data_IF_922908027223
#
_entry.id   IF_922908027223
#
_cell.length_a   1.000
_cell.length_b   1.000
_cell.length_c   1.000
_cell.angle_alpha   90.00
_cell.angle_beta   90.00
_cell.angle_gamma   90.00
#
_symmetry.space_group_name_H-M   'P 1'
#
loop_
_entity.id
_entity.type
_entity.pdbx_description
1 polymer ?
#
# COMPACT_ATOMS: atom_id res chain seq x y z
N UNK A 1 7.20 13.50 32.60
CA UNK A 1 7.55 14.02 31.25
C UNK A 1 8.14 13.28 30.33
N UNK A 2 9.09 12.57 30.49
CA UNK A 2 9.43 11.42 29.45
C UNK A 2 8.19 10.62 28.84
N UNK A 3 7.83 10.20 29.50
CA UNK A 3 6.79 9.18 29.60
C UNK A 3 5.44 8.81 29.17
N UNK A 4 5.00 10.29 28.70
CA UNK A 4 3.77 11.43 28.28
C UNK A 4 4.22 11.12 26.63
N UNK A 5 5.16 11.74 26.55
CA UNK A 5 5.61 12.20 24.79
C UNK A 5 5.72 10.56 24.48
N UNK A 6 6.06 9.09 24.79
CA UNK A 6 5.83 7.89 24.48
C UNK A 6 4.76 7.48 24.45
N UNK A 7 3.98 7.49 25.05
CA UNK A 7 2.40 7.51 24.87
C UNK A 7 2.06 8.18 23.82
N UNK A 8 2.06 9.29 23.55
CA UNK A 8 1.65 10.66 22.36
C UNK A 8 2.41 9.65 20.98
N UNK A 9 3.64 9.40 20.82
CA UNK A 9 4.42 8.96 19.88
C UNK A 9 3.13 7.52 19.27
N UNK A 10 3.55 6.79 20.73
CA UNK A 10 2.71 5.30 20.12
C UNK A 10 1.22 5.27 19.91
N UNK A 11 0.87 6.13 20.26
CA UNK A 11 -0.31 6.80 19.14
C UNK A 11 -0.52 6.90 17.99
N UNK A 12 0.36 7.96 17.98
CA UNK A 12 0.52 8.19 16.07
C UNK A 12 0.95 7.08 15.80
N UNK A 13 1.74 6.51 15.73
CA UNK A 13 2.32 5.29 14.93
C UNK A 13 1.40 4.42 14.54
N UNK A 14 -0.03 4.13 15.78
CA UNK A 14 -1.21 3.23 15.31
C UNK A 14 -2.13 3.91 14.33
N UNK A 15 -2.10 5.13 14.36
CA UNK A 15 -3.03 6.52 13.58
C UNK A 15 -2.46 6.02 12.18
N UNK A 16 -0.95 6.30 11.88
CA UNK A 16 -0.09 6.13 10.69
C UNK A 16 -0.56 4.67 10.17
N UNK A 17 -0.04 3.41 11.50
CA UNK A 17 -0.50 2.44 10.47
C UNK A 17 -1.89 1.98 10.30
N UNK A 18 -2.90 2.52 10.40
CA UNK A 18 -4.53 2.61 10.28
C UNK A 18 -4.29 3.10 9.00
N UNK A 19 -4.06 4.29 8.71
CA UNK A 19 -3.90 4.95 7.80
C UNK A 19 -3.23 4.40 6.40
N UNK A 20 -2.09 3.56 6.09
CA UNK A 20 -1.77 2.71 5.48
C UNK A 20 -2.01 1.65 5.29
N UNK A 21 -2.94 1.06 6.34
CA UNK A 21 -3.99 0.12 5.76
C UNK A 21 -4.83 0.50 5.31
N UNK A 22 -5.57 1.64 5.16
CA UNK A 22 -7.03 2.15 4.15
C UNK A 22 -6.03 2.63 2.69
N UNK A 23 -5.14 2.90 3.38
CA UNK A 23 -4.17 3.03 1.72
C UNK A 23 -4.61 1.86 0.66
N UNK A 24 -3.44 0.42 1.56
CA UNK A 24 -4.07 -0.99 1.07
C UNK A 24 -5.33 -1.79 0.46
N UNK A 25 -5.97 -1.19 1.39
CA UNK A 25 -7.31 -1.33 1.05
C UNK A 25 -7.77 -0.70 0.06
N UNK A 26 -7.62 0.28 -0.54
CA UNK A 26 -7.68 0.64 -2.14
C UNK A 26 -6.67 0.17 -2.97
N UNK A 27 -5.47 0.23 -2.93
CA UNK A 27 -4.44 -0.85 -3.89
C UNK A 27 -5.30 -2.05 -4.20
N UNK A 28 -5.30 -3.71 -3.31
CA UNK A 28 -5.88 -4.52 -3.51
C UNK A 28 -6.86 -4.58 -4.50
N UNK A 29 -6.96 -6.12 -5.22
CA UNK A 29 -8.16 -6.36 -5.87
C UNK A 29 -9.19 -6.72 -5.81
N UNK A 30 -10.55 -6.90 -6.39
CA UNK A 30 -12.01 -7.43 -6.11
C UNK A 30 -11.52 -8.90 -5.77
N UNK A 31 -12.10 -9.37 -4.23
CA UNK A 31 -11.77 -10.84 -3.92
C UNK A 31 -10.88 -11.00 -3.09
N UNK A 32 -9.73 -9.81 -3.12
CA UNK A 32 -8.53 -9.71 -1.95
C UNK A 32 -8.74 -9.50 -0.73
N UNK A 33 -8.73 -10.04 0.12
CA UNK A 33 -9.26 -9.55 2.04
C UNK A 33 -7.79 -8.71 2.12
N UNK A 34 -8.25 -8.01 3.21
CA UNK A 34 -6.85 -7.31 4.03
C UNK A 34 -7.38 -7.47 5.15
N UNK A 35 -6.29 -7.88 6.20
CA UNK A 35 -6.23 -7.57 7.56
C UNK A 35 -5.55 -6.63 8.71
N UNK A 36 -5.94 -6.14 9.27
CA UNK A 36 -5.38 -5.28 10.65
C UNK A 36 -4.67 -6.18 11.57
N UNK A 37 -3.45 -5.85 11.80
CA UNK A 37 -3.11 -6.69 13.22
C UNK A 37 -3.27 -7.89 12.81
N UNK A 38 -3.16 -8.99 12.49
CA UNK A 38 -3.54 -10.63 12.33
C UNK A 38 -1.60 -11.13 12.63
N UNK A 39 -1.24 -10.87 11.78
CA UNK A 39 -0.16 -11.80 11.94
C UNK A 39 1.08 -11.05 11.32
N UNK A 40 0.68 -9.76 11.38
CA UNK A 40 1.99 -8.42 10.83
C UNK A 40 0.58 -7.60 10.70
N UNK A 41 1.25 -6.20 11.16
CA UNK A 41 1.10 -5.27 11.10
C UNK A 41 -0.44 -4.61 10.36
N UNK A 42 -0.01 -5.65 9.03
CA UNK A 42 -0.87 -5.25 8.21
C UNK A 42 -1.28 -6.86 7.07
N UNK A 43 -1.97 -7.75 6.87
CA UNK A 43 -1.70 -8.64 5.93
C UNK A 43 -2.92 -9.03 4.58
N UNK A 44 -2.68 -9.07 3.66
CA UNK A 44 -2.93 -9.13 2.45
C UNK A 44 -3.40 -10.60 1.94
N UNK A 45 -4.43 -11.28 1.95
CA UNK A 45 -4.56 -12.52 0.98
C UNK A 45 -5.40 -12.21 0.16
N UNK A 46 -4.82 -12.88 -1.23
CA UNK A 46 -5.58 -12.65 -2.49
C UNK A 46 -5.74 -13.51 -2.74
N UNK A 47 -6.75 -13.35 -3.75
CA UNK A 47 -7.83 -14.51 -4.81
C UNK A 47 -6.88 -15.89 -5.18
N UNK A 48 -5.47 -15.28 -5.70
CA UNK A 48 -4.88 -16.67 -6.16
C UNK A 48 -3.92 -16.86 -5.43
N UNK A 49 -4.44 -16.78 -3.79
CA UNK A 49 -3.54 -17.34 -2.87
C UNK A 49 -2.23 -16.93 -2.34
N UNK A 50 -1.55 -15.91 -3.10
CA UNK A 50 -0.44 -15.37 -2.34
C UNK A 50 -1.03 -14.11 -1.09
N UNK A 51 0.10 -13.77 -0.47
CA UNK A 51 -0.21 -13.48 1.06
C UNK A 51 0.76 -11.87 0.61
N UNK A 52 0.69 -10.92 1.44
CA UNK A 52 1.59 -9.68 1.30
C UNK A 52 1.50 -10.08 3.24
N UNK A 53 3.26 -9.35 4.04
CA UNK A 53 2.51 -9.48 4.93
C UNK A 53 3.34 -8.06 5.16
N UNK A 54 2.98 -7.16 5.63
CA UNK A 54 3.53 -5.73 5.87
C UNK A 54 3.52 -5.06 7.12
N UNK A 55 4.94 -4.68 7.29
CA UNK A 55 5.72 -4.22 8.41
C UNK A 55 5.31 -2.40 8.52
N UNK A 56 4.75 -1.84 9.31
CA UNK A 56 5.18 -0.55 9.43
C UNK A 56 5.67 0.31 10.23
N UNK A 57 6.64 1.31 9.76
CA UNK A 57 7.70 1.79 10.82
C UNK A 57 8.05 3.24 10.19
N UNK A 58 6.86 3.93 10.51
CA UNK A 58 6.98 5.74 10.52
C UNK A 58 7.44 6.23 11.61
N UNK A 59 8.06 7.37 11.75
CA UNK A 59 8.21 8.53 12.24
C UNK A 59 7.59 9.64 12.04
N UNK A 60 7.23 10.06 13.29
CA UNK A 60 6.89 11.76 13.49
C UNK A 60 8.16 12.72 13.03
N UNK A 61 9.25 12.91 13.06
CA UNK A 61 10.25 13.48 12.26
C UNK A 61 10.34 13.30 10.79
N UNK A 62 10.17 14.03 10.26
CA UNK A 62 9.98 14.27 8.89
C UNK A 62 11.62 14.17 8.17
N UNK A 63 12.25 14.09 9.00
CA UNK A 63 13.81 14.07 8.21
C UNK A 63 14.04 12.63 8.93
N UNK A 64 13.65 11.93 9.70
CA UNK A 64 14.19 10.57 9.58
C UNK A 64 14.64 9.81 8.67
N UNK A 65 15.69 8.87 9.15
CA UNK A 65 16.51 8.40 8.32
C UNK A 65 16.68 7.15 8.72
N UNK A 66 16.10 5.30 7.90
CA UNK A 66 16.20 4.67 7.97
C UNK A 66 17.51 4.44 7.77
N UNK A 67 18.42 3.77 8.41
CA UNK A 67 20.16 3.55 8.02
C UNK A 67 19.97 2.10 8.41
N UNK A 68 21.44 1.28 8.24
CA UNK A 68 21.94 -0.30 8.23
C UNK A 68 21.80 -0.43 9.77
N UNK A 69 21.95 0.80 10.96
CA UNK A 69 22.03 0.01 12.51
C UNK A 69 20.09 0.35 12.92
N UNK A 70 19.86 1.13 11.73
CA UNK A 70 18.28 1.22 12.38
C UNK A 70 17.65 -0.19 12.94
N UNK A 71 17.18 0.09 14.22
CA UNK A 71 16.46 -1.34 14.73
C UNK A 71 14.89 -1.74 14.30
N UNK A 72 14.34 -0.40 13.43
CA UNK A 72 13.09 -0.93 13.41
C UNK A 72 13.14 -1.76 12.13
N UNK A 73 14.39 -1.66 10.96
CA UNK A 73 14.51 -2.33 9.54
C UNK A 73 14.62 -3.51 10.40
N UNK A 74 15.74 -3.51 11.13
CA UNK A 74 16.18 -5.47 11.18
C UNK A 74 15.03 -6.09 12.40
N UNK A 75 13.76 -5.66 13.25
CA UNK A 75 13.07 -5.70 13.70
C UNK A 75 12.19 -6.42 12.81
N UNK A 76 11.95 -5.95 11.46
CA UNK A 76 10.56 -6.08 10.78
C UNK A 76 11.12 -7.47 9.87
N UNK A 77 12.40 -7.50 9.79
CA UNK A 77 13.17 -8.96 9.32
C UNK A 77 13.09 -9.72 10.20
N UNK A 78 13.37 -9.74 11.77
CA UNK A 78 13.32 -10.61 13.01
C UNK A 78 11.91 -11.22 12.63
N UNK A 79 10.70 -10.20 12.62
CA UNK A 79 8.83 -10.55 12.79
C UNK A 79 9.26 -11.49 11.41
N UNK A 80 9.37 -11.47 10.47
CA UNK A 80 9.53 -12.45 8.81
C UNK A 80 9.99 -13.48 9.41
N UNK A 81 11.07 -13.42 9.94
CA UNK A 81 12.08 -14.97 9.57
C UNK A 81 10.86 -15.63 11.07
N UNK A 82 10.69 -15.08 12.10
CA UNK A 82 10.12 -16.02 13.22
C UNK A 82 8.30 -16.29 12.59
N UNK A 83 7.95 -15.79 11.52
CA UNK A 83 6.47 -16.05 11.04
C UNK A 83 7.29 -17.38 10.08
N UNK A 84 8.42 -17.37 9.17
CA UNK A 84 8.78 -18.34 8.28
C UNK A 84 9.34 -19.08 9.51
N UNK A 85 9.68 -19.29 10.47
CA UNK A 85 10.14 -20.46 11.05
C UNK A 85 9.06 -21.16 11.89
N UNK A 86 7.88 -20.84 11.91
CA UNK A 86 6.03 -20.92 12.70
C UNK A 86 5.48 -21.35 11.58
N UNK A 87 5.94 -21.44 10.24
CA UNK A 87 5.37 -22.26 8.90
C UNK A 87 5.10 -23.18 8.98
N UNK A 88 3.75 -23.99 8.68
CA UNK A 88 3.47 -25.11 8.59
C UNK A 88 4.84 -25.70 7.07
N UNK A 89 4.69 -24.58 6.34
CA UNK A 89 5.00 -24.97 5.45
C UNK A 89 5.61 -23.85 4.88
N UNK A 90 7.32 -24.04 4.88
CA UNK A 90 8.50 -23.40 4.12
C UNK A 90 8.12 -22.99 2.81
N UNK A 91 7.60 -23.76 2.17
CA UNK A 91 7.81 -23.49 0.65
C UNK A 91 6.79 -22.44 0.51
N UNK A 92 5.28 -23.05 1.09
CA UNK A 92 4.04 -22.08 1.32
C UNK A 92 4.17 -20.33 1.32
N UNK A 93 4.86 -20.47 2.44
CA UNK A 93 5.41 -19.57 2.88
C UNK A 93 6.25 -18.12 1.83
N UNK A 94 7.19 -19.41 1.43
CA UNK A 94 8.40 -18.21 0.51
C UNK A 94 7.79 -18.66 -1.12
N UNK A 95 6.47 -19.01 -1.36
CA UNK A 95 6.04 -19.49 -2.94
C UNK A 95 6.15 -17.92 -3.73
N UNK A 96 6.69 -18.02 -5.13
CA UNK A 96 6.14 -16.97 -5.88
C UNK A 96 5.05 -16.24 -5.85
N UNK A 97 4.55 -14.79 -5.92
CA UNK A 97 3.53 -13.72 -5.64
C UNK A 97 3.40 -13.75 -4.00
N UNK A 98 3.98 -14.55 -3.06
CA UNK A 98 4.30 -13.82 -1.65
C UNK A 98 5.26 -12.60 -1.45
N UNK A 99 4.67 -11.84 -0.95
CA UNK A 99 6.20 -9.76 -0.73
C UNK A 99 5.26 -9.78 0.72
N UNK A 100 6.47 -9.14 1.03
CA UNK A 100 7.44 -8.63 2.34
C UNK A 100 7.72 -7.51 2.14
N UNK A 101 6.59 -6.38 2.94
CA UNK A 101 6.49 -5.50 2.66
C UNK A 101 6.93 -4.46 3.72
N UNK A 102 7.92 -3.69 3.64
CA UNK A 102 8.31 -2.32 4.88
C UNK A 102 7.92 -0.85 4.41
N UNK A 103 6.55 -0.73 4.97
CA UNK A 103 5.99 0.53 4.89
C UNK A 103 6.60 1.77 5.24
N UNK A 104 7.47 2.41 4.85
CA UNK A 104 7.98 3.92 5.85
C UNK A 104 7.72 5.23 5.32
N UNK A 105 8.14 6.15 6.38
CA UNK A 105 7.85 7.52 6.11
C UNK A 105 9.76 7.92 5.88
N UNK A 106 10.18 7.20 6.46
CA UNK A 106 11.98 7.46 6.76
C UNK A 106 13.01 7.71 4.97
N UNK A 107 13.41 8.61 5.39
CA UNK A 107 14.53 8.25 3.91
C UNK A 107 15.29 6.90 4.22
N UNK A 108 15.51 6.49 2.96
CA UNK A 108 16.30 5.52 3.19
C UNK A 108 17.68 5.44 2.76
N UNK A 109 18.41 5.19 3.96
CA UNK A 109 20.10 4.93 3.74
C UNK A 109 20.55 3.69 4.01
N UNK A 110 20.32 2.51 3.87
CA UNK A 110 20.35 0.84 4.07
C UNK A 110 21.46 0.50 2.78
N UNK A 111 22.03 0.14 3.47
CA UNK A 111 23.42 -0.50 2.27
C UNK A 111 23.02 -1.74 1.75
N UNK A 112 22.51 -3.01 2.79
CA UNK A 112 21.81 -4.76 2.99
C UNK A 112 20.75 -4.31 1.75
N UNK A 113 19.46 -3.66 2.34
CA UNK A 113 18.68 -3.14 1.18
C UNK A 113 18.66 -2.81 -0.65
N UNK A 114 20.02 -2.03 -0.54
CA UNK A 114 20.73 -1.71 -1.86
C UNK A 114 21.42 -3.29 -2.13
N UNK A 115 21.72 -4.24 -1.54
CA UNK A 115 22.04 -5.95 -2.12
C UNK A 115 21.14 -6.28 -2.35
N UNK A 116 19.65 -6.52 -1.76
CA UNK A 116 18.35 -7.20 -1.97
C UNK A 116 17.95 -6.61 -3.19
N UNK A 117 18.03 -5.03 -3.65
CA UNK A 117 17.71 -4.50 -4.84
C UNK A 117 18.31 -4.95 -6.12
N UNK A 118 19.54 -5.24 -6.02
CA UNK A 118 20.55 -5.91 -6.91
C UNK A 118 20.59 -7.29 -7.16
N UNK A 119 20.28 -8.33 -6.01
CA UNK A 119 19.65 -9.59 -6.09
C UNK A 119 18.33 -9.82 -7.07
N UNK A 120 17.51 -8.80 -7.08
CA UNK A 120 16.29 -8.55 -7.11
C UNK A 120 16.72 -8.30 -8.86
N UNK A 121 17.01 -7.35 -8.99
CA UNK A 121 17.16 -7.10 -11.33
C UNK A 121 18.59 -8.19 -11.31
N UNK A 122 19.12 -8.68 -10.11
CA UNK A 122 20.15 -9.87 -11.25
C UNK A 122 21.57 -8.86 -11.20
N UNK A 123 21.65 -7.50 -10.63
CA UNK A 123 23.06 -7.15 -10.76
C UNK A 123 23.99 -7.94 -9.84
N UNK A 124 23.63 -8.92 -8.80
CA UNK A 124 24.53 -9.51 -8.23
C UNK A 124 24.04 -10.87 -7.80
N UNK A 125 24.26 -11.90 -7.10
CA UNK A 125 23.88 -13.09 -7.16
C UNK A 125 23.67 -13.36 -5.59
N UNK A 126 23.37 -14.08 -5.36
CA UNK A 126 23.04 -14.82 -3.88
C UNK A 126 24.68 -14.66 -2.88
N UNK A 127 25.18 -15.28 -3.54
CA UNK A 127 26.55 -15.28 -2.68
C UNK A 127 27.05 -13.64 -2.24
N UNK A 128 27.29 -12.96 -3.21
CA UNK A 128 27.62 -11.52 -2.76
C UNK A 128 27.08 -10.77 -1.77
N UNK A 129 25.39 -11.44 -1.63
CA UNK A 129 24.63 -10.67 -0.11
C UNK A 129 24.80 -11.95 0.76
N UNK A 130 24.98 -13.42 0.70
CA UNK A 130 26.06 -13.62 1.71
C UNK A 130 27.39 -13.13 2.24
N UNK A 131 28.20 -12.79 1.41
CA UNK A 131 29.06 -12.41 1.55
C UNK A 131 29.03 -10.91 2.45
N UNK A 132 28.09 -10.14 1.59
CA UNK A 132 28.12 -8.76 2.56
C UNK A 132 27.56 -9.15 4.48
N UNK A 133 26.72 -9.94 4.41
CA UNK A 133 26.12 -10.33 5.70
C UNK A 133 27.28 -10.91 6.87
N UNK A 134 28.20 -11.72 6.17
CA UNK A 134 28.88 -12.49 6.76
C UNK A 134 30.15 -11.32 7.20
N UNK A 135 30.31 -9.80 6.78
CA UNK A 135 30.91 -8.71 7.18
C UNK A 135 30.66 -8.14 8.05
N UNK A 136 29.23 -8.54 8.43
CA UNK A 136 28.75 -8.03 9.92
C UNK A 136 29.29 -8.19 11.15
N UNK A 137 29.29 -6.82 11.95
CA UNK A 137 30.10 -7.33 12.87
C UNK A 137 29.34 -7.75 13.94
N UNK A 138 29.88 -9.12 14.67
CA UNK A 138 28.94 -9.91 15.92
C UNK A 138 28.86 -9.24 17.12
N UNK A 139 29.71 -7.94 17.36
CA UNK A 139 29.08 -7.01 18.41
C UNK A 139 28.15 -6.05 17.98
N UNK A 140 27.32 -5.81 17.05
CA UNK A 140 25.81 -5.06 16.78
C UNK A 140 25.17 -5.42 17.31
N UNK A 141 23.86 -4.69 17.70
CA UNK A 141 22.66 -5.22 18.23
C UNK A 141 21.63 -6.10 17.39
N UNK A 142 21.85 -5.83 16.04
CA UNK A 142 21.01 -6.23 14.87
C UNK A 142 21.84 -8.08 14.24
N UNK A 143 22.83 -8.04 14.92
CA UNK A 143 23.68 -9.22 14.49
C UNK A 143 22.91 -10.93 14.65
N UNK A 144 22.07 -11.18 15.62
CA UNK A 144 21.17 -12.25 15.72
C UNK A 144 20.34 -12.55 14.65
N UNK A 145 19.82 -11.09 14.32
CA UNK A 145 19.19 -11.88 13.03
C UNK A 145 19.82 -11.52 11.43
N UNK A 146 20.95 -11.00 11.68
CA UNK A 146 21.81 -11.66 10.25
C UNK A 146 22.05 -12.80 10.47
N UNK A 147 22.24 -13.50 11.90
CA UNK A 147 22.89 -14.65 11.70
C UNK A 147 21.65 -16.23 11.93
N UNK A 148 20.49 -15.40 11.59
CA UNK A 148 19.03 -16.31 11.61
C UNK A 148 19.34 -16.08 10.04
N UNK A 149 19.44 -15.28 9.44
CA UNK A 149 19.65 -15.16 7.56
C UNK A 149 20.59 -16.23 7.57
N UNK A 150 21.74 -16.26 7.82
CA UNK A 150 23.19 -16.79 7.56
C UNK A 150 22.31 -18.68 7.80
N UNK A 151 21.81 -18.82 8.69
CA UNK A 151 21.42 -20.11 8.87
C UNK A 151 20.35 -20.60 7.67
N UNK A 152 19.54 -19.97 7.05
CA UNK A 152 19.03 -20.38 5.82
C UNK A 152 19.79 -20.91 4.73
N UNK A 153 19.51 -21.76 4.18
CA UNK A 153 20.03 -21.99 3.13
C UNK A 153 19.92 -21.33 1.88
N UNK A 154 21.23 -21.56 0.81
CA UNK A 154 21.12 -20.44 -0.27
C UNK A 154 19.65 -20.42 -0.77
N UNK A 155 18.57 -21.47 -1.15
CA UNK A 155 18.26 -21.37 -1.77
C UNK A 155 16.62 -20.72 -1.20
N UNK A 156 16.55 -20.95 0.50
CA UNK A 156 15.44 -20.64 1.09
C UNK A 156 15.90 -19.02 1.02
N UNK A 157 17.22 -18.54 1.78
CA UNK A 157 17.59 -16.99 1.52
C UNK A 157 17.50 -16.19 0.33
N UNK A 158 17.76 -16.83 -0.60
CA UNK A 158 17.50 -15.99 -1.52
C UNK A 158 15.96 -16.01 -2.39
N UNK A 159 15.11 -16.92 -1.94
CA UNK A 159 13.75 -16.73 -2.30
C UNK A 159 13.47 -15.96 -1.02
N UNK A 160 13.47 -15.44 0.17
CA UNK A 160 12.99 -14.61 0.91
C UNK A 160 13.08 -13.70 0.84
N UNK A 161 14.43 -13.30 0.17
CA UNK A 161 15.22 -11.49 -0.02
C UNK A 161 14.22 -11.43 -1.06
N UNK A 162 14.32 -12.43 -2.30
CA UNK A 162 13.57 -11.93 -3.29
C UNK A 162 11.67 -10.96 -2.84
N UNK A 163 11.25 -11.34 -1.72
CA UNK A 163 10.01 -11.00 -1.78
C UNK A 163 9.93 -10.04 -0.94
N UNK A 164 11.32 -9.16 -0.19
CA UNK A 164 11.02 -7.91 0.44
C UNK A 164 11.36 -6.87 -0.21
N UNK A 165 10.39 -6.05 -0.31
CA UNK A 165 10.17 -4.80 -0.60
C UNK A 165 10.24 -3.84 0.47
N UNK A 166 10.51 -2.39 0.23
CA UNK A 166 10.67 -1.42 0.64
C UNK A 166 9.89 -0.15 0.19
N UNK A 167 8.12 0.94 0.67
CA UNK A 167 7.90 1.45 0.17
C UNK A 167 7.87 2.52 0.93
N UNK A 168 8.34 2.82 0.32
CA UNK A 168 8.80 4.60 1.16
C UNK A 168 7.31 5.96 0.62
N UNK A 169 6.96 5.71 1.96
CA UNK A 169 5.74 7.00 1.58
C UNK A 169 5.17 8.07 2.29
N UNK A 170 6.32 9.62 2.15
CA UNK A 170 6.38 10.60 3.27
C UNK A 170 5.64 10.49 4.02
N UNK A 171 4.12 10.78 3.50
CA UNK A 171 2.58 11.37 3.97
C UNK A 171 1.76 10.46 3.52
N UNK A 172 1.25 9.48 4.38
CA UNK A 172 0.65 8.25 4.07
C UNK A 172 -0.60 8.55 4.26
N UNK A 173 -1.34 10.08 5.01
CA UNK A 173 -2.86 10.57 4.89
C UNK A 173 -2.60 11.35 3.34
N UNK A 174 -1.87 12.26 3.39
CA UNK A 174 -1.62 12.67 1.75
C UNK A 174 -1.82 11.95 0.62
N UNK A 175 -0.88 10.96 0.82
CA UNK A 175 -1.41 9.80 -0.43
C UNK A 175 -2.42 9.22 -0.22
N UNK A 176 -3.23 9.04 0.49
CA UNK A 176 -4.66 8.52 0.66
C UNK A 176 -5.21 9.82 -0.09
N UNK A 177 -5.22 10.89 0.17
CA UNK A 177 -6.27 12.10 -0.51
C UNK A 177 -5.33 12.29 -2.06
N UNK A 178 -4.52 11.66 -2.88
CA UNK A 178 -4.16 11.55 -3.74
C UNK A 178 -4.69 10.76 -4.39
N UNK A 179 -5.51 9.69 -4.26
CA UNK A 179 -5.69 8.60 -4.33
C UNK A 179 -7.20 8.40 -4.99
N UNK A 180 -7.76 9.09 -3.78
CA UNK A 180 -9.10 9.45 -3.77
C UNK A 180 -9.64 10.98 -5.22
N UNK A 181 -8.63 11.80 -5.44
CA UNK A 181 -8.26 12.92 -6.38
C UNK A 181 -8.03 12.36 -7.44
N UNK A 182 -7.33 10.87 -7.72
CA UNK A 182 -7.26 10.71 -8.90
C UNK A 182 -8.05 9.41 -9.29
N UNK A 183 -8.17 8.55 -8.51
CA UNK A 183 -9.46 7.44 -8.86
C UNK A 183 -10.76 7.51 -8.94
N UNK A 184 -11.40 8.69 -8.02
CA UNK A 184 -12.57 9.38 -8.47
C UNK A 184 -12.70 10.78 -8.38
N UNK A 185 -11.96 11.64 -9.31
CA UNK A 185 -11.85 12.82 -10.36
C UNK A 185 -12.38 14.08 -8.93
N UNK A 186 -11.80 13.53 -7.56
CA UNK A 186 -12.36 14.92 -6.33
C UNK A 186 -11.61 15.90 -6.28
N UNK A 187 -11.77 17.16 -7.34
CA UNK A 187 -10.83 18.07 -7.16
C UNK A 187 -11.46 19.11 -5.91
N UNK A 188 -12.56 18.80 -5.19
CA UNK A 188 -12.95 19.34 -4.15
C UNK A 188 -13.80 19.21 -2.53
N UNK A 189 -13.61 17.89 -2.29
CA UNK A 189 -13.71 16.85 -1.30
C UNK A 189 -13.31 15.87 -1.05
N UNK A 190 -11.96 15.65 -1.55
CA UNK A 190 -11.43 14.60 -0.83
C UNK A 190 -11.37 14.53 0.15
N UNK A 191 -10.73 15.90 1.16
CA UNK A 191 -10.51 15.87 2.61
C UNK A 191 -11.94 15.28 3.31
N UNK A 192 -13.12 15.68 3.07
CA UNK A 192 -14.28 15.56 4.04
C UNK A 192 -14.56 14.09 3.49
N UNK A 193 -14.39 13.51 2.45
CA UNK A 193 -14.71 12.25 2.06
C UNK A 193 -14.03 11.17 2.83
N UNK A 194 -12.14 11.41 2.40
CA UNK A 194 -11.40 10.63 3.51
C UNK A 194 -11.67 10.40 5.38
N UNK A 195 -11.80 11.78 5.69
CA UNK A 195 -12.23 12.09 6.95
C UNK A 195 -13.69 11.38 7.24
N UNK A 196 -14.41 11.80 6.59
CA UNK A 196 -15.91 10.72 6.59
C UNK A 196 -15.43 8.77 6.98
N UNK A 197 -14.55 8.69 5.48
CA UNK A 197 -14.29 6.97 5.71
C UNK A 197 -13.48 6.52 7.12
N UNK A 198 -12.59 7.57 7.13
CA UNK A 198 -11.79 7.38 8.07
C UNK A 198 -12.35 6.99 8.99
N UNK A 199 -13.25 7.53 10.00
CA UNK A 199 -13.80 7.91 11.05
C UNK A 199 -15.05 7.34 11.18
N UNK A 200 -15.19 6.12 9.87
CA UNK A 200 -16.31 5.28 9.99
C UNK A 200 -15.56 3.84 10.11
N UNK A 201 -14.99 3.67 9.62
CA UNK A 201 -13.76 2.32 9.16
C UNK A 201 -12.87 2.61 11.09
N UNK A 202 -12.85 3.67 11.71
CA UNK A 202 -11.84 3.88 13.38
C UNK A 202 -12.58 3.13 14.10
N UNK A 203 -14.21 3.90 13.91
CA UNK A 203 -15.42 3.22 15.35
C UNK A 203 -15.89 1.94 14.66
N UNK A 204 -15.45 0.79 13.45
CA UNK A 204 -15.47 -0.24 12.74
C UNK A 204 -14.22 -0.89 13.93
N UNK A 205 -12.96 -0.88 13.40
CA UNK A 205 -11.94 -1.08 13.81
C UNK A 205 -12.19 -1.25 15.56
N UNK A 206 -12.42 -0.03 16.52
CA UNK A 206 -12.53 -0.61 17.47
C UNK A 206 -14.17 -1.39 18.05
N UNK A 207 -14.99 -1.37 17.54
CA UNK A 207 -16.17 -2.49 17.78
C UNK A 207 -15.06 -3.76 17.18
N UNK A 208 -14.38 -4.40 16.51
CA UNK A 208 -13.76 -5.42 16.01
C UNK A 208 -12.63 -5.53 17.32
N UNK A 209 -12.11 -4.87 17.94
CA UNK A 209 -11.54 -4.99 18.95
C UNK A 209 -12.17 -5.15 20.16
N UNK A 210 -13.06 -4.77 20.31
CA UNK A 210 -14.49 -5.11 21.97
C UNK A 210 -14.73 -6.38 21.73
N UNK A 211 -14.63 -6.86 20.49
CA UNK A 211 -15.45 -8.19 19.88
C UNK A 211 -14.33 -9.27 20.02
N UNK A 212 -13.40 -9.21 19.67
CA UNK A 212 -12.17 -9.62 19.96
C UNK A 212 -12.28 -10.29 18.29
N UNK A 213 -12.61 -9.79 17.61
CA UNK A 213 -12.86 -9.94 16.47
C UNK A 213 -11.42 -9.47 15.30
N UNK A 214 -11.04 -10.32 14.02
CA UNK A 214 -10.11 -9.29 13.36
C UNK A 214 -10.94 -8.56 12.50
N UNK A 215 -10.10 -6.92 12.41
CA UNK A 215 -10.45 -6.30 11.53
C UNK A 215 -10.15 -6.45 10.20
N UNK A 216 -11.06 -6.80 9.25
CA UNK A 216 -10.67 -7.24 8.01
C UNK A 216 -11.96 -6.55 6.55
N UNK A 217 -11.57 -6.63 5.44
CA UNK A 217 -12.45 -6.43 4.59
C UNK A 217 -11.90 -7.10 3.46
N UNK A 218 -12.91 -7.61 2.72
CA UNK A 218 -12.74 -8.02 0.93
C UNK A 218 -13.12 -6.73 0.36
N UNK A 219 -12.51 -6.61 -0.91
CA UNK A 219 -12.60 -5.14 -1.29
C UNK A 219 -13.93 -5.24 -1.76
N UNK A 220 -14.38 -6.08 -2.59
CA UNK A 220 -15.93 -5.91 -3.03
C UNK A 220 -16.94 -5.64 -1.64
N UNK A 221 -16.94 -5.65 -1.00
CA UNK A 221 -17.19 -5.97 -0.02
C UNK A 221 -17.18 -4.40 0.93
N UNK A 222 -16.22 -4.34 0.82
CA UNK A 222 -16.11 -2.28 1.47
C UNK A 222 -16.12 -1.93 0.23
N UNK A 223 -16.10 -1.93 -0.46
CA UNK A 223 -16.44 -1.28 -1.90
C UNK A 223 -18.16 -1.20 -1.91
N UNK A 224 -18.90 -2.07 -1.53
CA UNK A 224 -20.14 -1.94 -1.13
C UNK A 224 -20.92 -0.89 -0.38
N UNK A 225 -19.90 -1.56 1.21
CA UNK A 225 -20.83 -1.20 1.99
C UNK A 225 -20.50 0.22 2.68
N UNK A 226 -19.21 0.98 1.73
CA UNK A 226 -18.71 2.36 1.99
C UNK A 226 -19.77 3.03 0.74
N UNK A 227 -19.74 2.52 -0.70
CA UNK A 227 -20.81 3.38 -1.39
C UNK A 227 -21.41 4.38 -1.39
N UNK A 228 -21.78 5.06 -0.12
CA UNK A 228 -22.88 5.92 0.06
C UNK A 228 -21.92 7.17 0.44
N UNK A 229 -20.65 6.47 1.03
CA UNK A 229 -19.75 7.63 1.70
C UNK A 229 -19.32 8.17 0.03
N UNK A 230 -18.74 6.86 -0.77
CA UNK A 230 -17.66 7.01 -1.51
C UNK A 230 -18.61 8.01 -3.02
N UNK A 231 -20.36 7.73 -3.11
CA UNK A 231 -20.84 8.02 -4.34
C UNK A 231 -21.27 9.61 -3.91
N UNK A 232 -21.40 10.02 -2.84
CA UNK A 232 -21.65 11.49 -2.30
C UNK A 232 -20.73 12.54 -2.72
N UNK A 233 -19.41 12.31 -3.74
CA UNK A 233 -18.44 12.77 -4.58
C UNK A 233 -19.49 12.99 -6.10
N UNK A 234 -20.39 12.04 -6.41
CA UNK A 234 -20.68 12.27 -7.98
C UNK A 234 -22.35 13.38 -8.03
N UNK A 235 -22.97 13.21 -6.60
CA UNK A 235 -24.23 13.76 -6.81
C UNK A 235 -23.94 15.48 -6.67
N UNK A 236 -22.95 15.63 -5.54
CA UNK A 236 -22.42 17.59 -5.54
C UNK A 236 -21.58 18.11 -6.64
N UNK A 237 -20.93 17.02 -7.82
CA UNK A 237 -20.18 17.63 -8.64
C UNK A 237 -20.99 17.60 -9.90
N UNK A 238 -21.94 17.46 -9.91
CA UNK A 238 -23.11 18.37 -11.07
C UNK A 238 -23.08 19.68 -10.11
N UNK A 239 -22.58 20.63 -10.61
CA UNK A 239 -22.85 21.44 -10.72
C UNK A 239 -23.58 21.64 -11.58
N UNK A 240 -25.58 21.80 -11.43
CA UNK A 240 -26.22 22.09 -12.45
C UNK A 240 -25.63 22.90 -13.01
N UNK A 241 -25.34 23.06 -14.24
CA UNK A 241 -25.11 23.74 -14.95
C UNK A 241 -26.07 24.29 -15.38
N UNK A 242 -26.50 25.59 -14.96
CA UNK A 242 -27.25 26.24 -15.50
C UNK A 242 -27.31 26.60 -16.73
N UNK A 243 -28.83 26.83 -17.63
CA UNK A 243 -29.14 26.73 -18.74
C UNK A 243 -28.16 27.99 -19.80
N UNK A 244 -26.94 27.77 -19.26
CA UNK A 244 -25.87 28.18 -20.29
C UNK A 244 -26.03 27.02 -21.49
N UNK A 245 -26.25 27.26 -22.40
CA UNK A 245 -26.61 25.95 -23.79
C UNK A 245 -24.98 26.35 -24.30
N UNK A 246 -24.24 24.94 -23.72
CA UNK A 246 -22.94 24.26 -23.75
C UNK A 246 -23.18 24.01 -25.58
N UNK A 247 -22.78 24.47 -26.68
CA UNK A 247 -22.46 24.36 -27.88
C UNK A 247 -21.74 22.92 -27.99
N UNK A 248 -22.76 22.27 -27.58
CA UNK A 248 -21.91 20.67 -27.91
C UNK A 248 -22.02 20.40 -29.13
N UNK A 249 -19.99 19.90 -29.27
CA UNK A 249 -19.65 19.77 -30.69
C UNK A 249 -20.52 18.56 -31.56
N UNK A 250 -20.82 18.71 -32.60
CA UNK A 250 -21.88 18.20 -32.97
C UNK A 250 -21.22 16.91 -33.76
N UNK A 251 -19.65 17.08 -33.36
CA UNK A 251 -18.92 15.81 -33.76
C UNK A 251 -18.35 15.51 -31.85
N UNK A 252 -18.20 14.38 -31.46
CA UNK A 252 -17.27 13.92 -30.74
C UNK A 252 -15.49 14.16 -30.86
N UNK A 253 -15.44 13.85 -32.28
CA UNK A 253 -13.76 14.33 -32.46
C UNK A 253 -13.29 15.55 -32.39
N UNK A 254 -14.39 16.64 -32.52
CA UNK A 254 -14.13 18.10 -32.79
C UNK A 254 -13.97 18.48 -30.60
N UNK A 255 -13.66 17.57 -29.93
CA UNK A 255 -13.29 17.96 -28.67
C UNK A 255 -11.82 17.80 -28.67
N UNK A 256 -11.13 18.99 -27.89
CA UNK A 256 -9.70 19.06 -28.47
C UNK A 256 -8.87 18.08 -27.30
N UNK A 257 -9.34 17.62 -26.09
CA UNK A 257 -9.18 16.17 -25.65
C UNK A 257 -8.79 15.00 -26.30
N UNK A 258 -10.29 14.52 -27.55
CA UNK A 258 -10.25 13.91 -28.13
C UNK A 258 -9.65 13.66 -29.40
N UNK A 259 -9.54 14.56 -29.68
CA UNK A 259 -8.30 15.13 -30.84
C UNK A 259 -6.53 15.26 -30.38
N UNK A 260 -6.27 15.23 -29.42
CA UNK A 260 -5.36 15.20 -28.68
C UNK A 260 -4.73 13.72 -28.82
N UNK A 261 -6.14 12.47 -28.14
CA UNK A 261 -5.94 11.60 -27.85
C UNK A 261 -5.35 10.75 -28.99
N UNK A 262 -6.27 11.12 -30.37
CA UNK A 262 -6.10 10.39 -31.32
C UNK A 262 -5.14 11.03 -32.52
N UNK A 263 -4.43 12.09 -32.22
CA UNK A 263 -3.20 12.38 -32.45
C UNK A 263 -1.79 11.58 -32.22
N UNK A 264 -1.90 11.17 -30.84
CA UNK A 264 -1.12 10.25 -29.95
C UNK A 264 -1.25 8.99 -30.31
N UNK A 265 -2.17 8.48 -31.10
CA UNK A 265 -2.11 6.89 -31.50
C UNK A 265 -2.95 5.69 -30.30
N UNK A 266 -3.26 6.65 -29.27
CA UNK A 266 -3.86 6.00 -27.81
C UNK A 266 -5.13 5.46 -28.16
N UNK A 267 -6.03 6.40 -29.02
CA UNK A 267 -6.98 6.00 -29.47
C UNK A 267 -7.47 5.06 -30.65
N UNK A 268 -7.34 4.16 -30.72
CA UNK A 268 -8.03 3.35 -31.51
C UNK A 268 -9.35 2.84 -31.43
N UNK A 269 -9.97 4.09 -31.68
CA UNK A 269 -11.19 4.03 -31.50
C UNK A 269 -12.07 3.10 -32.38
N UNK A 270 -12.57 2.06 -32.51
CA UNK A 270 -13.68 1.94 -33.06
C UNK A 270 -15.34 2.77 -32.85
N UNK A 271 -16.00 2.45 -33.60
CA UNK A 271 -16.86 3.21 -34.09
C UNK A 271 -18.54 3.26 -32.88
N UNK A 272 -18.00 2.32 -31.76
CA UNK A 272 -18.45 1.79 -30.85
C UNK A 272 -18.36 3.18 -29.90
N UNK A 273 -17.57 4.05 -29.53
CA UNK A 273 -17.36 5.33 -28.72
C UNK A 273 -18.40 6.29 -28.78
N UNK A 274 -18.63 6.52 -30.30
CA UNK A 274 -19.78 7.40 -30.47
C UNK A 274 -20.94 6.84 -29.64
N UNK A 275 -21.60 6.07 -29.93
CA UNK A 275 -22.45 5.28 -29.09
C UNK A 275 -22.82 4.97 -27.59
N UNK A 276 -21.40 5.02 -27.05
CA UNK A 276 -21.20 5.11 -25.81
C UNK A 276 -21.29 6.96 -25.28
N UNK A 277 -20.55 7.66 -26.00
CA UNK A 277 -20.46 9.08 -25.46
C UNK A 277 -21.97 9.57 -25.73
N UNK A 278 -22.85 9.27 -26.73
CA UNK A 278 -23.90 9.76 -27.33
C UNK A 278 -25.20 9.21 -25.94
N UNK A 279 -25.03 8.12 -25.55
CA UNK A 279 -25.78 7.75 -24.35
C UNK A 279 -25.12 7.97 -23.23
N UNK A 280 -24.07 8.78 -23.15
CA UNK A 280 -23.82 9.21 -21.56
C UNK A 280 -24.19 10.46 -21.33
N UNK A 281 -24.14 11.60 -22.94
CA UNK A 281 -24.98 12.84 -23.14
C UNK A 281 -26.46 12.88 -22.78
N UNK A 282 -26.77 11.72 -23.07
CA UNK A 282 -28.54 11.68 -23.21
C UNK A 282 -28.80 11.58 -22.33
N UNK A 283 -28.60 10.45 -20.43
CA UNK A 283 -28.79 10.11 -19.64
C UNK A 283 -28.35 10.81 -18.25
N UNK A 284 -27.76 12.30 -18.59
CA UNK A 284 -27.28 13.18 -17.36
C UNK A 284 -27.62 14.61 -17.97
#
# INVERSE_FOLDING_TARGET
>A
IRDRHKADLQACGFDIQFVAFVNFLFDIKGGDVIAYEKEDDIVVSCTEGTKWLIQVKNSVDDNAKMTDADSDFWKTFDNWLSLYDLSESKEEFLKPGNRFILYTNKELSISFYEQIKNLRDGSCGIEEVISFLKKVEKKVSYYPIVKKMLDLNKVELNKFLHKVEVMQVADSLRALYEKFLVIYNMLTKADQIVSELLGELYKEKINAAKNHQTFSYEKGEFLKKYRGILQKVSDDSLVPIQDDVVDIPKDVKDIPFIKYLDEIEVLNLPDSIEKYYGNWFCYN
#
